data_IF_467934679791
#
_entry.id   IF_467934679791
#
_cell.length_a   1.000
_cell.length_b   1.000
_cell.length_c   1.000
_cell.angle_alpha   90.00
_cell.angle_beta   90.00
_cell.angle_gamma   90.00
#
_symmetry.space_group_name_H-M   'P 1'
#
loop_
_entity.id
_entity.type
_entity.pdbx_description
1 polymer ?
#
# COMPACT_ATOMS: atom_id res chain seq x y z
N UNK A 1 57.33 10.55 50.47
CA UNK A 1 57.33 10.04 49.12
C UNK A 1 55.84 10.40 49.05
N UNK A 2 55.00 11.53 48.88
CA UNK A 2 53.68 11.53 48.47
C UNK A 2 53.76 11.76 46.45
N UNK A 3 52.41 10.81 46.19
CA UNK A 3 52.53 10.86 44.37
C UNK A 3 51.65 12.14 44.10
N UNK A 4 51.93 13.07 43.14
CA UNK A 4 51.59 14.13 42.68
C UNK A 4 50.07 13.51 41.15
N UNK A 5 49.30 13.65 41.86
CA UNK A 5 48.02 13.83 40.99
C UNK A 5 48.29 14.68 39.63
N UNK A 6 48.67 14.13 38.59
CA UNK A 6 48.51 15.19 37.05
C UNK A 6 46.82 14.76 37.00
N UNK A 7 46.07 16.57 36.95
CA UNK A 7 44.84 16.99 36.41
C UNK A 7 45.23 16.78 34.71
N UNK A 8 44.87 16.32 33.93
CA UNK A 8 44.34 15.93 32.71
C UNK A 8 43.38 17.18 32.11
N UNK A 9 44.20 18.08 30.86
CA UNK A 9 43.60 18.79 30.35
C UNK A 9 41.53 18.34 30.03
N UNK A 10 40.74 18.95 30.42
CA UNK A 10 39.44 18.52 29.96
C UNK A 10 39.24 18.79 28.39
N UNK A 11 38.77 17.83 27.88
CA UNK A 11 38.58 18.09 26.38
C UNK A 11 37.28 18.63 26.12
N UNK A 12 36.59 19.91 24.78
CA UNK A 12 35.88 20.90 25.09
C UNK A 12 34.94 19.89 24.71
N UNK A 13 33.79 19.23 24.93
CA UNK A 13 32.81 18.66 24.72
C UNK A 13 32.13 19.88 23.60
N UNK A 14 31.90 19.20 22.19
CA UNK A 14 31.58 20.45 20.91
C UNK A 14 29.86 19.79 21.50
N UNK A 15 29.61 19.96 22.05
CA UNK A 15 27.95 20.84 21.73
C UNK A 15 27.24 20.75 20.57
N UNK A 16 26.74 19.52 20.07
CA UNK A 16 26.29 19.51 18.53
C UNK A 16 24.76 20.31 18.81
N UNK A 17 23.96 21.59 17.98
CA UNK A 17 23.25 22.01 18.78
C UNK A 17 22.19 20.94 18.14
N UNK A 18 21.36 20.91 19.29
CA UNK A 18 20.36 20.17 19.27
C UNK A 18 19.41 20.65 18.07
N UNK A 19 19.20 19.37 16.81
CA UNK A 19 18.50 18.94 15.69
C UNK A 19 17.15 19.34 16.22
N UNK A 20 16.34 20.90 16.31
CA UNK A 20 14.71 21.01 16.19
C UNK A 20 14.39 20.04 15.48
N UNK A 21 13.99 18.48 15.92
CA UNK A 21 12.72 17.52 15.51
C UNK A 21 11.39 18.19 15.51
N UNK A 22 11.01 18.39 14.31
CA UNK A 22 10.08 19.51 13.74
C UNK A 22 9.40 17.70 13.96
N UNK A 23 8.19 17.62 14.42
CA UNK A 23 7.15 16.24 14.59
C UNK A 23 6.78 16.31 13.64
N UNK A 24 6.81 15.01 12.62
CA UNK A 24 5.99 14.90 11.62
C UNK A 24 4.80 14.83 12.12
N UNK A 25 3.99 14.84 10.78
CA UNK A 25 2.41 14.96 10.88
C UNK A 25 1.59 13.44 11.51
N UNK A 26 1.31 13.95 12.84
CA UNK A 26 0.87 12.70 13.05
C UNK A 26 -0.89 12.46 12.47
N UNK A 27 -1.14 12.88 11.75
CA UNK A 27 -2.71 13.26 10.73
C UNK A 27 -2.50 12.72 9.70
N UNK A 28 -3.70 12.38 9.05
CA UNK A 28 -3.80 11.83 7.99
C UNK A 28 -3.95 13.17 6.78
N UNK A 29 -2.83 13.11 6.26
CA UNK A 29 -2.67 14.37 4.82
C UNK A 29 -2.62 13.30 3.52
N UNK A 30 -3.91 14.36 3.19
CA UNK A 30 -4.21 13.71 1.30
C UNK A 30 -2.88 14.45 0.41
N UNK A 31 -1.96 13.76 0.19
CA UNK A 31 -0.97 13.48 -0.86
C UNK A 31 -0.99 13.86 -2.69
N UNK A 32 -2.19 13.26 -2.59
CA UNK A 32 -2.45 13.16 -4.20
C UNK A 32 -4.20 13.47 -4.20
N UNK A 33 -4.78 14.38 -5.36
CA UNK A 33 -6.24 14.59 -5.47
C UNK A 33 -6.65 12.64 -6.43
N UNK A 34 -7.66 13.00 -6.77
CA UNK A 34 -8.28 11.95 -7.58
C UNK A 34 -8.18 11.97 -8.78
N UNK A 35 -7.48 12.60 -9.48
CA UNK A 35 -6.58 12.72 -10.96
C UNK A 35 -5.06 12.37 -10.66
N UNK A 36 -4.96 12.11 -9.97
CA UNK A 36 -3.58 11.65 -9.16
C UNK A 36 -2.44 13.19 -9.19
N UNK A 37 -2.70 14.20 -8.92
CA UNK A 37 -2.28 15.30 -8.96
C UNK A 37 -1.53 15.77 -7.14
N UNK A 38 -0.60 15.59 -7.13
CA UNK A 38 0.10 16.50 -6.21
C UNK A 38 -0.20 17.63 -5.20
N UNK A 39 -1.23 17.56 -3.99
CA UNK A 39 -1.12 18.61 -3.36
C UNK A 39 0.42 19.47 -2.80
N UNK A 40 0.26 20.49 -2.41
CA UNK A 40 0.68 21.68 -2.61
C UNK A 40 1.67 21.69 -1.06
N UNK A 41 1.05 21.60 -0.62
CA UNK A 41 1.52 22.10 0.76
C UNK A 41 2.75 20.72 1.14
N UNK A 42 2.17 19.26 0.69
CA UNK A 42 2.66 18.58 1.45
C UNK A 42 4.16 18.74 1.71
N UNK A 43 5.20 18.83 0.16
CA UNK A 43 6.52 19.33 0.39
C UNK A 43 7.03 19.78 1.69
N UNK A 44 6.22 21.09 1.79
CA UNK A 44 6.60 22.25 3.13
C UNK A 44 6.26 21.63 4.41
N UNK A 45 5.58 19.97 4.40
CA UNK A 45 5.09 19.88 5.64
C UNK A 45 6.45 18.26 5.85
N UNK A 46 7.24 17.90 4.78
CA UNK A 46 8.24 17.21 4.82
C UNK A 46 9.42 17.20 4.98
N UNK A 47 9.90 18.59 4.43
CA UNK A 47 11.55 19.23 4.44
C UNK A 47 12.02 19.02 5.39
N UNK A 48 11.56 18.94 7.11
CA UNK A 48 12.64 18.61 7.66
C UNK A 48 12.05 17.26 8.80
N UNK A 49 11.99 16.13 7.63
CA UNK A 49 12.13 14.78 8.20
C UNK A 49 13.51 14.25 8.51
N UNK A 50 14.17 13.69 8.93
CA UNK A 50 14.93 13.04 9.42
C UNK A 50 15.16 12.14 8.02
N UNK A 51 16.69 12.06 7.12
CA UNK A 51 16.87 11.06 6.29
C UNK A 51 17.10 9.62 7.12
N UNK A 52 16.10 9.02 7.38
CA UNK A 52 16.14 7.32 8.24
C UNK A 52 15.80 6.58 6.87
N UNK A 53 16.13 5.08 6.86
CA UNK A 53 15.42 3.93 6.45
C UNK A 53 13.83 4.05 6.80
N UNK A 54 12.73 4.38 5.79
CA UNK A 54 11.96 4.02 6.06
C UNK A 54 10.99 3.09 5.15
N UNK A 55 9.82 2.02 5.31
CA UNK A 55 9.17 1.43 4.41
C UNK A 55 7.87 1.87 3.95
N UNK A 56 6.67 2.05 3.00
CA UNK A 56 5.91 2.42 2.70
C UNK A 56 4.52 1.00 2.34
N UNK A 57 3.94 1.09 3.24
CA UNK A 57 2.76 -0.09 3.06
C UNK A 57 1.42 0.90 2.41
N UNK A 58 0.78 0.39 1.85
CA UNK A 58 -0.15 1.05 0.63
C UNK A 58 -1.48 -0.25 0.82
N UNK A 59 -2.90 0.58 0.87
CA UNK A 59 -3.56 -0.79 0.04
C UNK A 59 -4.35 -0.24 -0.92
N UNK A 60 -4.94 -1.08 -1.52
CA UNK A 60 -5.81 -0.83 -2.76
C UNK A 60 -6.73 -1.96 -2.88
N UNK A 61 -8.39 -1.90 -3.46
CA UNK A 61 -9.62 -2.29 -4.00
C UNK A 61 -10.88 -2.10 -3.86
N UNK A 62 -11.46 -2.63 -3.75
CA UNK A 62 -12.97 -2.51 -4.02
C UNK A 62 -13.13 -1.19 -3.15
N UNK A 63 -14.40 -0.76 -3.39
CA UNK A 63 -15.56 -0.08 -2.44
C UNK A 63 -15.86 -1.24 -0.94
N UNK A 64 -15.79 -0.52 -0.11
CA UNK A 64 -16.50 -1.48 1.23
C UNK A 64 -15.32 -2.29 1.69
N UNK A 65 -14.77 -2.83 0.59
CA UNK A 65 -13.89 -4.00 1.05
C UNK A 65 -12.93 -4.00 2.55
N UNK A 66 -12.83 -2.50 3.11
CA UNK A 66 -12.29 -2.34 4.00
C UNK A 66 -11.18 -2.01 4.50
N UNK A 67 -10.56 -1.52 3.15
CA UNK A 67 -8.88 -1.56 3.24
C UNK A 67 -8.93 0.04 4.55
N UNK A 68 -9.43 1.15 4.22
CA UNK A 68 -9.12 2.12 5.39
C UNK A 68 -9.32 1.62 6.96
N UNK A 69 -10.25 0.78 6.99
CA UNK A 69 -10.38 -0.10 8.36
C UNK A 69 -9.16 -0.65 8.91
N UNK A 70 -8.58 -1.63 7.49
CA UNK A 70 -7.73 -2.41 7.88
C UNK A 70 -5.95 -1.65 8.08
N UNK A 71 -5.91 -0.36 7.44
CA UNK A 71 -4.88 0.63 7.47
C UNK A 71 -5.13 0.97 8.70
N UNK A 72 -5.94 1.45 8.97
CA UNK A 72 -6.21 2.30 10.53
C UNK A 72 -5.99 1.52 11.40
N UNK A 73 -6.22 0.33 11.67
CA UNK A 73 -5.66 -0.68 12.51
C UNK A 73 -3.88 -1.41 12.26
N UNK A 74 -3.18 -1.28 10.85
CA UNK A 74 -2.30 -1.34 11.16
C UNK A 74 -1.35 -0.10 11.23
N UNK A 75 -1.86 1.46 11.12
CA UNK A 75 -1.08 2.41 11.48
C UNK A 75 -0.83 2.29 13.16
N UNK A 76 -2.06 2.13 14.16
CA UNK A 76 -2.10 1.85 15.26
C UNK A 76 -0.70 0.17 15.89
N UNK A 77 -1.12 -0.36 14.80
CA UNK A 77 -0.35 -1.64 15.29
C UNK A 77 1.48 -1.18 15.26
N UNK A 78 1.77 -0.42 14.19
CA UNK A 78 3.18 0.10 13.60
C UNK A 78 3.44 1.35 15.15
N UNK A 79 2.47 2.12 14.72
CA UNK A 79 2.50 3.73 16.27
C UNK A 79 1.71 3.43 17.38
N UNK A 80 2.19 2.54 18.33
CA UNK A 80 1.51 2.44 19.66
C UNK A 80 1.42 3.70 19.83
N UNK A 81 1.89 5.18 19.50
CA UNK A 81 1.87 6.30 20.22
C UNK A 81 0.56 7.36 19.21
N UNK A 82 -0.06 6.66 18.88
CA UNK A 82 -0.48 7.27 17.41
C UNK A 82 -2.24 7.20 18.33
N UNK A 83 -2.37 8.94 18.21
CA UNK A 83 -3.71 8.86 19.02
C UNK A 83 -4.79 8.21 17.70
N UNK A 84 -5.89 7.79 19.15
CA UNK A 84 -7.03 6.72 18.15
C UNK A 84 -7.64 7.80 16.92
N UNK A 85 -7.95 8.97 17.40
CA UNK A 85 -8.28 9.55 16.83
C UNK A 85 -7.76 10.06 15.23
N UNK A 86 -6.43 9.75 14.99
CA UNK A 86 -5.76 9.59 14.19
C UNK A 86 -5.93 8.16 13.11
N UNK A 87 -7.05 8.19 12.31
CA UNK A 87 -7.39 7.36 11.47
C UNK A 87 -7.80 7.70 10.55
N UNK A 88 -7.53 6.68 8.95
CA UNK A 88 -8.77 6.94 7.76
C UNK A 88 -9.73 6.79 8.12
N UNK A 89 -10.60 7.86 7.19
CA UNK A 89 -11.96 7.32 7.42
C UNK A 89 -12.30 6.15 6.57
N UNK A 90 -13.28 5.75 7.62
CA UNK A 90 -14.15 4.20 6.81
C UNK A 90 -15.13 4.95 6.05
N UNK A 91 -15.88 3.90 5.15
CA UNK A 91 -17.22 4.22 4.87
C UNK A 91 -18.05 4.28 6.05
N UNK A 92 -19.23 5.29 6.13
CA UNK A 92 -20.05 4.78 6.84
C UNK A 92 -21.56 3.91 6.19
N UNK A 93 -22.37 3.47 7.23
CA UNK A 93 -23.29 2.79 5.58
C UNK A 93 -24.23 4.32 5.35
N UNK A 94 -24.37 5.27 5.87
CA UNK A 94 -25.00 6.38 4.78
C UNK A 94 -24.46 6.97 3.48
N UNK A 95 -22.58 6.75 3.62
CA UNK A 95 -21.87 7.21 2.77
C UNK A 95 -22.20 5.96 1.51
N UNK A 96 -22.49 4.83 1.94
CA UNK A 96 -22.53 3.82 1.10
C UNK A 96 -24.10 3.49 0.33
N UNK A 97 -24.53 3.61 1.00
CA UNK A 97 -26.20 3.96 0.47
C UNK A 97 -26.50 5.25 -0.71
N UNK A 98 -25.50 6.18 -0.46
CA UNK A 98 -25.41 7.78 -1.36
C UNK A 98 -24.26 7.42 -2.68
N UNK A 99 -23.56 6.23 -2.44
CA UNK A 99 -23.01 5.87 -3.51
C UNK A 99 -21.96 6.52 -3.78
N UNK A 100 -21.26 7.61 -2.17
CA UNK A 100 -20.00 8.62 -2.08
C UNK A 100 -18.95 7.48 -1.70
N UNK A 101 -17.68 7.74 -2.62
CA UNK A 101 -16.62 7.67 -2.07
C UNK A 101 -15.96 8.30 -1.07
N UNK A 102 -15.51 7.83 -0.06
CA UNK A 102 -14.79 8.62 1.47
C UNK A 102 -13.34 8.97 1.15
N UNK A 103 -12.26 8.04 0.51
CA UNK A 103 -11.27 8.79 0.31
C UNK A 103 -11.03 8.83 -1.54
N UNK A 104 -10.82 10.06 -1.83
CA UNK A 104 -10.58 10.90 -3.02
C UNK A 104 -9.35 11.29 -2.84
N UNK A 105 -8.42 10.15 -4.05
CA UNK A 105 -7.07 9.97 -4.59
C UNK A 105 -6.12 9.44 -3.74
N UNK A 106 -5.40 10.00 -3.20
CA UNK A 106 -4.29 9.45 -2.21
C UNK A 106 -4.02 9.61 -1.11
N UNK A 107 -4.34 9.06 0.69
CA UNK A 107 -4.21 9.54 1.63
C UNK A 107 -2.86 8.86 2.30
N UNK A 108 -1.90 9.57 3.24
CA UNK A 108 -1.13 9.17 3.82
C UNK A 108 -0.68 9.73 5.45
N UNK A 109 -0.34 8.57 5.90
CA UNK A 109 -0.13 8.95 7.32
C UNK A 109 1.60 8.81 7.40
N UNK A 110 2.24 9.92 7.91
CA UNK A 110 3.87 9.82 8.15
C UNK A 110 4.04 9.38 9.03
N UNK A 111 4.98 8.21 9.39
CA UNK A 111 5.42 7.82 10.83
C UNK A 111 7.27 7.89 10.69
N UNK A 112 7.62 8.40 12.04
CA UNK A 112 9.09 8.09 12.14
C UNK A 112 9.79 6.98 11.07
N UNK A 113 9.43 5.76 11.09
CA UNK A 113 9.90 4.65 9.79
C UNK A 113 9.15 4.16 8.86
N UNK A 114 7.96 4.64 8.69
CA UNK A 114 6.58 3.94 7.92
C UNK A 114 5.91 5.38 7.30
N UNK A 115 5.42 5.22 5.92
CA UNK A 115 4.46 5.48 5.59
C UNK A 115 3.45 4.39 5.17
N UNK A 116 1.58 4.83 5.71
CA UNK A 116 0.81 4.22 5.30
C UNK A 116 0.32 4.89 4.36
N UNK A 117 -0.41 4.25 3.21
CA UNK A 117 -0.95 5.16 2.17
C UNK A 117 -2.13 4.26 1.82
N UNK A 118 -3.24 5.35 2.08
CA UNK A 118 -5.03 4.81 1.66
C UNK A 118 -4.79 5.36 0.16
N UNK A 119 -5.32 4.11 -0.63
CA UNK A 119 -5.74 4.99 -2.05
C UNK A 119 -7.35 4.84 -2.39
N UNK A 120 -7.82 5.44 -2.88
CA UNK A 120 -8.72 6.01 -3.83
C UNK A 120 -9.23 4.22 -4.05
N UNK A 121 -10.92 3.71 -4.16
CA UNK A 121 -11.08 2.47 -4.64
C UNK A 121 -11.36 2.40 -5.89
N UNK A 122 -10.34 1.28 -6.19
CA UNK A 122 -10.18 0.93 -7.99
C UNK A 122 -11.83 0.28 -8.40
N UNK A 123 -12.74 0.53 -7.65
CA UNK A 123 -14.21 0.65 -8.59
C UNK A 123 -14.82 1.15 -7.73
N UNK A 124 -14.83 2.54 -8.02
CA UNK A 124 -15.62 3.35 -6.93
C UNK A 124 -17.15 3.42 -7.67
N UNK A 125 -18.26 2.85 -7.20
CA UNK A 125 -19.88 2.80 -7.26
C UNK A 125 -20.23 4.48 -7.75
N UNK A 126 -19.82 4.76 -8.73
CA UNK A 126 -19.84 6.36 -8.98
C UNK A 126 -21.37 5.88 -9.97
N UNK A 127 -22.70 6.36 -9.56
CA UNK A 127 -23.71 6.53 -10.12
C UNK A 127 -23.97 7.41 -11.32
N UNK A 128 -23.64 7.15 -12.55
CA UNK A 128 -23.54 8.19 -13.52
C UNK A 128 -21.75 8.40 -14.19
N UNK A 129 -21.09 7.63 -13.46
CA UNK A 129 -19.38 7.82 -14.37
C UNK A 129 -19.43 7.14 -15.34
N UNK A 130 -18.91 7.97 -16.22
CA UNK A 130 -18.25 6.74 -17.58
C UNK A 130 -17.27 5.07 -17.34
N UNK A 131 -18.11 4.88 -17.58
CA UNK A 131 -17.20 3.34 -16.83
C UNK A 131 -15.81 3.28 -17.04
N UNK A 132 -15.93 3.63 -18.40
CA UNK A 132 -14.33 3.85 -19.51
C UNK A 132 -13.39 4.56 -18.31
N UNK A 133 -13.35 5.93 -18.24
CA UNK A 133 -13.08 6.79 -17.79
C UNK A 133 -12.18 6.59 -15.72
N UNK A 134 -13.57 5.78 -14.97
CA UNK A 134 -13.41 4.99 -14.34
C UNK A 134 -12.28 4.00 -13.72
N UNK A 135 -12.40 2.96 -15.51
CA UNK A 135 -11.48 2.04 -15.14
C UNK A 135 -9.85 2.46 -15.64
N UNK A 136 -9.62 3.39 -16.38
CA UNK A 136 -8.68 4.06 -16.09
C UNK A 136 -7.91 4.66 -14.73
N UNK A 137 -8.90 5.62 -14.52
CA UNK A 137 -8.22 5.93 -13.75
C UNK A 137 -8.25 4.99 -12.07
N UNK A 138 -8.84 3.90 -12.07
CA UNK A 138 -8.28 2.85 -11.12
C UNK A 138 -6.99 2.13 -11.75
N UNK A 139 -6.72 1.65 -12.92
CA UNK A 139 -5.55 1.73 -13.69
C UNK A 139 -4.25 2.17 -13.09
N UNK A 140 -4.39 3.73 -13.33
CA UNK A 140 -3.69 4.38 -13.18
C UNK A 140 -3.24 4.05 -11.72
N UNK A 141 -4.06 4.29 -10.46
CA UNK A 141 -3.62 4.25 -9.06
C UNK A 141 -3.13 3.04 -9.11
N UNK A 142 -3.67 1.74 -9.43
CA UNK A 142 -2.82 0.56 -9.12
C UNK A 142 -1.83 0.76 -9.58
N UNK A 143 -0.83 1.57 -11.00
CA UNK A 143 0.24 1.64 -11.22
C UNK A 143 1.02 2.38 -10.23
N UNK A 144 0.20 3.73 -9.92
CA UNK A 144 1.15 4.45 -8.84
C UNK A 144 1.55 3.49 -7.79
N UNK A 145 0.30 2.79 -7.00
CA UNK A 145 0.70 2.36 -5.58
C UNK A 145 1.81 1.00 -5.82
N UNK A 146 1.50 0.25 -7.23
CA UNK A 146 3.06 -0.51 -7.52
C UNK A 146 4.27 -0.17 -7.78
N UNK A 147 4.23 1.42 -7.82
CA UNK A 147 5.81 1.75 -8.30
C UNK A 147 6.36 2.58 -6.94
N UNK A 148 5.32 3.37 -5.88
CA UNK A 148 5.88 3.71 -4.48
C UNK A 148 5.80 3.32 -3.49
N UNK A 149 5.04 2.12 -3.26
CA UNK A 149 5.17 1.45 -2.06
C UNK A 149 6.00 0.16 -1.78
N UNK A 150 6.17 -0.38 -1.20
CA UNK A 150 6.95 -1.34 -0.65
C UNK A 150 5.84 -2.67 -0.52
N UNK A 151 4.98 -2.56 0.58
CA UNK A 151 4.12 -3.66 0.63
C UNK A 151 3.06 -3.12 0.33
N UNK A 152 2.24 -3.74 -0.68
CA UNK A 152 0.55 -3.73 -1.38
C UNK A 152 -0.30 -4.07 -0.82
N UNK A 153 -1.10 -3.92 0.04
CA UNK A 153 -2.00 -4.66 0.60
C UNK A 153 -3.38 -4.29 -0.74
N UNK A 154 -3.49 -5.86 -0.92
CA UNK A 154 -4.77 -5.97 -1.99
C UNK A 154 -5.85 -6.29 -1.62
N UNK A 155 -6.97 -5.64 -0.76
CA UNK A 155 -7.88 -6.24 -0.17
C UNK A 155 -9.52 -6.05 -0.91
N UNK A 156 -9.62 -7.60 -1.21
CA UNK A 156 -10.89 -7.59 -1.38
C UNK A 156 -11.92 -8.40 -0.61
N UNK A 157 -13.61 -7.90 -0.83
CA UNK A 157 -14.00 -8.64 0.10
C UNK A 157 -14.54 -10.18 -0.92
N UNK A 158 -15.24 -11.16 0.51
CA UNK A 158 -14.99 -12.51 0.32
C UNK A 158 -16.03 -12.66 -1.35
N UNK A 159 -17.05 -11.81 -1.83
CA UNK A 159 -18.16 -11.56 -2.84
C UNK A 159 -17.03 -11.34 -3.96
N UNK A 160 -15.91 -12.00 -4.19
CA UNK A 160 -14.68 -11.51 -5.31
C UNK A 160 -15.32 -11.14 -6.69
N UNK A 161 -15.25 -10.14 -7.52
CA UNK A 161 -15.06 -10.11 -8.68
C UNK A 161 -13.40 -9.74 -9.13
N UNK A 162 -13.59 -10.29 -10.59
CA UNK A 162 -12.20 -10.67 -10.99
C UNK A 162 -11.58 -8.87 -11.63
N UNK A 163 -12.44 -8.06 -11.31
CA UNK A 163 -12.12 -6.64 -11.56
C UNK A 163 -11.04 -6.21 -10.94
N UNK A 164 -10.69 -6.05 -10.07
CA UNK A 164 -9.34 -6.07 -9.22
C UNK A 164 -8.14 -6.44 -9.61
N UNK A 165 -8.60 -7.78 -10.15
CA UNK A 165 -7.06 -8.74 -10.62
C UNK A 165 -7.03 -8.36 -11.91
N UNK A 166 -8.16 -8.14 -12.70
CA UNK A 166 -7.69 -7.40 -14.30
C UNK A 166 -7.29 -5.93 -14.11
N UNK A 167 -7.52 -5.08 -13.21
CA UNK A 167 -7.27 -3.71 -13.51
C UNK A 167 -5.70 -3.80 -13.08
N UNK A 168 -5.45 -4.87 -11.72
CA UNK A 168 -4.29 -4.86 -11.32
C UNK A 168 -3.07 -5.58 -11.94
N UNK A 169 -3.50 -7.16 -13.22
CA UNK A 169 -3.00 -7.17 -14.13
C UNK A 169 -2.36 -6.67 -15.07
N UNK A 170 -3.38 -5.46 -15.71
CA UNK A 170 -3.07 -4.57 -16.72
C UNK A 170 -2.20 -2.67 -16.28
N UNK A 171 -2.28 -3.14 -14.95
CA UNK A 171 -1.02 -1.99 -14.19
C UNK A 171 0.06 -2.72 -14.54
N UNK A 172 0.30 -3.50 -13.85
CA UNK A 172 1.51 -4.31 -13.81
C UNK A 172 2.23 -4.41 -15.21
N UNK A 173 1.33 -5.03 -16.28
CA UNK A 173 1.82 -5.01 -17.99
C UNK A 173 2.36 -3.36 -18.21
N UNK A 174 1.30 -2.45 -17.84
CA UNK A 174 1.99 -1.32 -18.71
C UNK A 174 2.89 -0.59 -17.98
N UNK A 175 3.50 -0.84 -16.33
CA UNK A 175 4.27 -0.49 -15.94
C UNK A 175 5.63 -0.75 -16.37
N UNK A 176 5.46 -2.54 -17.05
CA UNK A 176 6.58 -3.14 -17.58
C UNK A 176 6.63 -2.85 -18.93
N UNK A 177 5.58 -2.73 -19.50
CA UNK A 177 6.07 -2.00 -21.07
C UNK A 177 6.98 -0.59 -20.84
N UNK A 178 7.09 0.15 -20.46
CA UNK A 178 7.91 1.36 -19.90
C UNK A 178 9.21 0.69 -19.33
N UNK A 179 9.86 -0.70 -19.26
CA UNK A 179 11.10 -1.02 -18.39
C UNK A 179 11.88 -0.39 -19.99
N UNK A 180 13.35 -0.29 -19.58
CA UNK A 180 14.36 0.57 -19.87
C UNK A 180 15.09 -0.59 -21.09
N UNK A 181 14.70 0.05 -22.15
CA UNK A 181 15.43 -0.32 -23.32
C UNK A 181 14.52 0.69 -25.07
N UNK A 182 13.35 0.84 -24.30
CA UNK A 182 12.22 1.62 -25.35
C UNK A 182 12.50 3.08 -24.69
N UNK A 183 12.65 4.24 -25.74
CA UNK A 183 12.54 5.88 -25.46
C UNK A 183 11.34 6.08 -25.08
N UNK A 184 10.31 5.20 -24.36
CA UNK A 184 9.10 5.85 -23.64
C UNK A 184 9.28 4.71 -22.40
N UNK A 185 10.35 4.45 -21.54
CA UNK A 185 10.91 3.87 -20.65
C UNK A 185 10.53 5.08 -19.32
N UNK A 186 9.84 4.39 -18.59
CA UNK A 186 9.24 5.08 -16.83
C UNK A 186 10.51 4.43 -16.27
N UNK A 187 11.75 5.09 -15.89
CA UNK A 187 13.07 5.45 -14.84
C UNK A 187 13.05 5.27 -13.73
N UNK A 188 11.67 6.27 -13.43
CA UNK A 188 11.13 6.24 -11.84
C UNK A 188 10.34 5.15 -11.60
N UNK A 189 9.78 4.49 -12.10
CA UNK A 189 8.88 2.82 -11.95
C UNK A 189 9.68 1.83 -12.05
N UNK A 190 11.38 1.92 -11.76
CA UNK A 190 11.79 0.01 -11.77
C UNK A 190 10.99 -0.46 -10.49
N UNK A 191 10.87 0.20 -9.18
CA UNK A 191 10.64 -0.51 -7.90
C UNK A 191 9.26 -0.87 -8.12
N UNK A 192 8.95 -2.41 -7.70
CA UNK A 192 7.64 -2.99 -7.80
C UNK A 192 7.18 -3.10 -5.98
N UNK A 193 6.23 -3.06 -5.72
CA UNK A 193 5.43 -3.61 -4.47
C UNK A 193 5.62 -4.83 -4.65
N UNK A 194 5.88 -5.34 -3.16
CA UNK A 194 5.37 -7.28 -2.36
C UNK A 194 3.70 -6.72 -2.51
N UNK A 195 2.91 -7.76 -3.15
CA UNK A 195 1.52 -7.56 -3.39
C UNK A 195 0.79 -8.93 -1.91
N UNK A 196 0.52 -8.46 -1.06
CA UNK A 196 -0.05 -9.42 -0.06
C UNK A 196 -1.67 -9.18 -0.04
N UNK A 197 -2.60 -10.27 -0.74
CA UNK A 197 -3.71 -10.68 -1.46
C UNK A 197 -4.77 -10.57 0.27
N UNK A 198 -5.55 -9.81 0.80
CA UNK A 198 -6.24 -10.07 1.56
C UNK A 198 -7.64 -10.08 1.11
N UNK A 199 -8.10 -11.43 1.51
CA UNK A 199 -9.63 -11.41 1.43
C UNK A 199 -10.39 -11.30 2.48
N UNK A 200 -11.13 -9.89 2.70
CA UNK A 200 -11.28 -9.75 4.13
C UNK A 200 -13.18 -10.06 4.37
N UNK A 201 -14.00 -9.89 5.10
CA UNK A 201 -15.00 -10.27 5.41
C UNK A 201 -15.25 -12.00 5.22
N UNK A 202 -14.22 -13.11 5.35
CA UNK A 202 -15.03 -14.40 4.83
C UNK A 202 -15.53 -14.86 6.05
N UNK A 203 -16.11 -15.36 5.37
CA UNK A 203 -17.23 -16.37 6.21
C UNK A 203 -16.55 -18.00 7.09
N UNK A 204 -16.29 -18.24 8.48
CA UNK A 204 -15.47 -18.89 8.91
C UNK A 204 -15.54 -20.70 8.01
N UNK A 205 -16.56 -20.74 7.60
CA UNK A 205 -16.72 -22.40 6.98
C UNK A 205 -15.99 -22.39 5.71
N UNK A 206 -15.17 -21.27 5.24
CA UNK A 206 -14.69 -21.35 4.01
C UNK A 206 -12.93 -21.28 4.04
N UNK A 207 -12.87 -20.98 5.54
CA UNK A 207 -11.09 -21.46 5.91
C UNK A 207 -10.76 -23.01 6.01
N UNK A 208 -11.05 -22.82 4.67
CA UNK A 208 -10.29 -24.80 4.52
C UNK A 208 -9.33 -24.62 2.87
N UNK A 209 -8.03 -25.31 3.44
CA UNK A 209 -7.24 -25.54 2.67
C UNK A 209 -7.69 -25.93 1.28
N UNK A 210 -8.70 -26.03 0.53
CA UNK A 210 -8.86 -25.96 -0.81
C UNK A 210 -10.00 -24.79 -1.44
N UNK A 211 -10.41 -24.04 -0.42
CA UNK A 211 -10.57 -22.89 -0.65
C UNK A 211 -9.31 -21.58 -1.05
N UNK A 212 -7.92 -22.01 -0.06
CA UNK A 212 -6.96 -21.21 -0.18
C UNK A 212 -6.24 -21.79 -2.19
N UNK A 213 -6.21 -22.65 -1.71
CA UNK A 213 -5.70 -23.16 -3.63
C UNK A 213 -6.44 -23.08 -4.24
N UNK A 214 -7.82 -22.98 -4.46
CA UNK A 214 -8.62 -22.47 -5.65
C UNK A 214 -8.46 -21.03 -6.02
N UNK A 215 -8.27 -19.99 -4.56
CA UNK A 215 -7.99 -19.05 -4.41
C UNK A 215 -6.33 -18.56 -5.06
N UNK A 216 -5.62 -19.52 -4.77
CA UNK A 216 -4.28 -19.25 -5.42
C UNK A 216 -3.95 -19.53 -6.84
N UNK A 217 -4.73 -20.53 -7.39
CA UNK A 217 -5.00 -21.06 -8.53
C UNK A 217 -5.58 -19.93 -9.52
N UNK A 218 -6.53 -19.00 -8.92
CA UNK A 218 -7.78 -17.97 -9.47
C UNK A 218 -6.47 -16.29 -9.69
N UNK A 219 -5.31 -16.75 -8.31
CA UNK A 219 -4.98 -15.29 -8.77
C UNK A 219 -3.48 -15.52 -9.57
N UNK A 220 -3.09 -16.85 -10.07
CA UNK A 220 -2.00 -17.27 -10.61
C UNK A 220 -2.60 -17.58 -12.01
N UNK A 221 -4.20 -17.33 -12.39
CA UNK A 221 -4.61 -17.40 -13.68
C UNK A 221 -4.33 -15.70 -14.25
N UNK A 222 -4.82 -14.80 -13.64
CA UNK A 222 -4.73 -13.31 -13.71
C UNK A 222 -3.28 -12.51 -13.92
N UNK A 223 -2.69 -13.19 -13.08
CA UNK A 223 -1.01 -12.52 -12.42
C UNK A 223 -0.12 -13.16 -13.42
N UNK A 224 0.55 -12.38 -13.67
CA UNK A 224 2.00 -12.57 -14.99
C UNK A 224 3.23 -12.71 -13.32
N UNK A 225 3.76 -13.71 -13.16
CA UNK A 225 5.20 -14.44 -12.20
C UNK A 225 5.75 -13.81 -12.63
N UNK A 226 6.32 -12.74 -13.61
CA UNK A 226 7.28 -11.72 -13.34
C UNK A 226 6.91 -10.21 -12.87
N UNK A 227 5.74 -9.79 -12.51
CA UNK A 227 5.67 -9.00 -12.16
C UNK A 227 5.00 -9.50 -10.40
N UNK A 228 4.59 -10.39 -10.00
CA UNK A 228 4.25 -10.86 -9.08
C UNK A 228 4.84 -12.13 -8.62
N UNK A 229 5.89 -12.48 -8.27
CA UNK A 229 6.87 -13.65 -7.97
C UNK A 229 6.39 -14.37 -6.98
N UNK A 230 6.50 -15.44 -7.34
CA UNK A 230 6.02 -16.83 -5.79
C UNK A 230 7.52 -16.41 -4.43
N UNK A 231 6.96 -16.36 -3.57
CA UNK A 231 7.83 -16.02 -2.23
C UNK A 231 8.12 -17.61 -1.59
N UNK A 232 9.32 -17.73 -1.24
CA UNK A 232 9.86 -18.68 -0.46
C UNK A 232 8.95 -18.70 1.17
N UNK A 233 8.41 -18.04 1.69
CA UNK A 233 8.26 -17.67 2.52
C UNK A 233 6.61 -16.37 2.73
N UNK A 234 5.65 -17.62 1.94
CA UNK A 234 4.40 -16.60 1.82
C UNK A 234 3.38 -16.17 3.20
N UNK A 235 2.80 -15.25 2.91
CA UNK A 235 2.01 -14.48 4.09
C UNK A 235 0.51 -15.23 3.94
N UNK A 236 0.55 -15.93 4.81
CA UNK A 236 -0.20 -17.04 5.05
C UNK A 236 -1.29 -16.94 6.34
N UNK A 237 -2.16 -17.67 6.58
CA UNK A 237 -3.09 -18.18 8.03
C UNK A 237 -2.52 -18.94 8.21
N UNK A 238 -2.26 -19.14 9.38
CA UNK A 238 -1.23 -20.26 10.82
C UNK A 238 -2.11 -20.63 11.49
N UNK A 239 -2.63 -19.82 12.37
CA UNK A 239 -3.42 -20.23 13.15
C UNK A 239 -5.22 -20.88 13.02
N UNK A 240 -5.67 -20.67 11.36
CA UNK A 240 -7.01 -21.01 11.54
C UNK A 240 -7.44 -21.68 10.61
N UNK A 241 -5.90 -22.20 9.35
CA UNK A 241 -6.37 -23.09 8.31
C UNK A 241 -5.71 -24.56 9.45
N UNK A 242 -4.90 -24.17 10.05
CA UNK A 242 -4.02 -25.53 10.38
C UNK A 242 -3.48 -26.16 9.34
N UNK A 243 -2.56 -25.60 8.68
CA UNK A 243 -1.76 -26.28 7.60
C UNK A 243 -0.48 -25.52 7.80
N UNK A 244 0.35 -26.94 8.17
CA UNK A 244 1.99 -26.25 8.11
C UNK A 244 2.77 -26.50 6.62
N UNK A 245 2.11 -26.57 5.86
CA UNK A 245 2.91 -26.44 4.04
C UNK A 245 2.97 -25.43 3.73
N UNK A 246 4.43 -24.84 4.24
CA UNK A 246 4.62 -23.38 3.35
C UNK A 246 5.72 -23.89 1.90
N UNK A 247 4.39 -24.36 0.68
CA UNK A 247 4.62 -24.15 -0.11
C UNK A 247 5.25 -22.95 -0.85
N UNK A 248 6.06 -22.77 -1.63
CA UNK A 248 6.63 -21.19 -2.47
C UNK A 248 4.90 -20.77 -3.10
N UNK A 249 4.41 -19.39 -2.82
CA UNK A 249 3.48 -19.27 -2.74
C UNK A 249 3.47 -17.37 -3.22
N UNK A 250 1.94 -17.15 -4.01
CA UNK A 250 1.99 -15.65 -3.54
C UNK A 250 1.41 -15.49 -1.85
N UNK A 251 1.47 -13.98 -1.69
CA UNK A 251 1.16 -14.04 -0.08
C UNK A 251 -0.37 -13.87 -0.24
N UNK A 252 -1.16 -14.63 0.56
CA UNK A 252 -2.35 -14.50 0.34
C UNK A 252 -2.65 -14.82 1.94
N UNK A 253 -3.91 -13.91 2.74
CA UNK A 253 -4.31 -14.12 3.67
C UNK A 253 -6.09 -14.18 3.90
N UNK A 254 -6.37 -14.55 4.49
CA UNK A 254 -7.94 -14.35 4.66
C UNK A 254 -8.27 -13.92 5.79
N UNK A 255 -9.25 -12.98 6.19
CA UNK A 255 -10.08 -12.24 7.48
C UNK A 255 -11.49 -13.17 7.53
N UNK A 256 -11.64 -13.35 8.69
CA UNK A 256 -12.78 -13.20 9.16
C UNK A 256 -13.73 -12.15 9.13
N UNK A 257 -15.56 -12.12 8.92
CA UNK A 257 -16.16 -11.47 8.97
C UNK A 257 -16.42 -11.35 10.65
N UNK A 258 -16.27 -9.74 10.97
CA UNK A 258 -16.32 -9.13 12.38
C UNK A 258 -17.46 -9.42 12.95
N UNK A 259 -18.33 -9.51 12.61
CA UNK A 259 -19.73 -9.48 13.02
C UNK A 259 -20.30 -11.15 13.59
N UNK A 260 -19.70 -11.82 12.49
CA UNK A 260 -19.86 -13.45 12.62
C UNK A 260 -18.66 -14.32 14.25
N UNK A 261 -18.13 -13.80 13.61
CA UNK A 261 -16.46 -14.35 14.13
C UNK A 261 -15.21 -12.96 14.43
N UNK A 262 -15.70 -12.61 15.84
CA UNK A 262 -15.24 -11.33 16.27
C UNK A 262 -13.77 -12.18 17.41
N UNK A 263 -13.68 -12.76 17.84
CA UNK A 263 -12.55 -13.70 18.26
C UNK A 263 -11.87 -13.81 17.55
N UNK A 264 -12.31 -14.63 16.38
CA UNK A 264 -11.32 -15.67 15.46
C UNK A 264 -10.71 -14.08 14.31
N UNK A 265 -11.77 -13.28 14.06
CA UNK A 265 -11.25 -12.05 13.29
C UNK A 265 -9.89 -11.00 14.38
N UNK A 266 -10.11 -11.05 15.89
CA UNK A 266 -9.00 -10.23 16.30
C UNK A 266 -7.61 -11.28 16.31
N UNK A 267 -8.00 -12.90 16.16
CA UNK A 267 -6.72 -13.54 16.24
C UNK A 267 -5.89 -13.08 14.82
N UNK A 268 -6.83 -13.78 13.84
CA UNK A 268 -6.51 -13.38 12.92
C UNK A 268 -5.87 -11.90 12.20
N UNK A 269 -5.97 -10.99 12.79
CA UNK A 269 -5.64 -9.43 12.74
C UNK A 269 -4.08 -9.37 13.23
N UNK A 270 -4.06 -9.48 14.36
CA UNK A 270 -3.02 -10.25 15.57
C UNK A 270 -1.84 -10.25 14.71
N UNK A 271 -2.40 -11.62 13.86
CA UNK A 271 -1.42 -12.74 13.02
C UNK A 271 -0.97 -11.90 11.69
N UNK A 272 -1.73 -11.09 11.08
CA UNK A 272 -1.77 -10.16 9.50
C UNK A 272 -0.52 -9.32 10.18
N UNK A 273 -1.07 -8.86 10.98
CA UNK A 273 -0.42 -7.48 11.71
C UNK A 273 1.44 -7.68 11.76
N UNK A 274 1.65 -8.81 12.72
CA UNK A 274 3.11 -9.79 12.68
C UNK A 274 3.96 -9.38 11.48
N UNK A 275 2.81 -10.38 10.74
CA UNK A 275 3.25 -10.69 9.29
C UNK A 275 4.10 -9.40 8.21
N UNK A 276 2.92 -8.75 8.40
CA UNK A 276 2.98 -7.22 7.48
C UNK A 276 4.23 -6.49 8.45
N UNK A 277 4.14 -6.45 9.29
CA UNK A 277 4.83 -5.94 9.98
C UNK A 277 6.44 -6.02 9.95
N UNK A 278 6.49 -7.45 10.27
CA UNK A 278 8.35 -8.33 9.64
C UNK A 278 8.35 -7.48 8.23
N UNK A 279 7.29 -7.52 7.43
CA UNK A 279 7.43 -7.08 6.24
C UNK A 279 8.17 -5.40 5.95
N UNK A 280 7.49 -4.87 6.66
CA UNK A 280 7.70 -3.29 6.64
C UNK A 280 9.59 -3.21 7.46
N UNK A 281 9.75 -4.07 8.60
CA UNK A 281 11.49 -3.99 8.99
C UNK A 281 12.19 -4.63 8.09
N UNK A 282 11.97 -5.47 7.20
CA UNK A 282 12.91 -6.18 6.32
C UNK A 282 12.87 -4.99 4.91
N UNK A 283 12.02 -4.49 4.55
CA UNK A 283 11.61 -3.04 3.88
C UNK A 283 12.51 -2.35 4.58
N UNK A 284 12.39 -1.65 5.30
CA UNK A 284 13.74 -1.06 5.92
C UNK A 284 14.71 -1.37 6.16
N UNK A 285 14.95 -2.02 6.46
CA UNK A 285 16.54 -2.73 6.70
C UNK A 285 17.17 -2.79 5.17
N UNK A 286 16.33 -3.18 4.11
CA UNK A 286 17.15 -3.48 2.95
C UNK A 286 17.17 -1.71 2.26
N UNK A 287 16.42 -0.59 2.08
CA UNK A 287 16.42 0.43 2.43
C UNK A 287 17.24 1.41 2.46
N UNK A 288 17.56 1.70 1.49
CA UNK A 288 19.18 2.95 0.94
C UNK A 288 18.83 4.31 2.03
N UNK A 289 19.83 4.23 3.09
CA UNK A 289 19.54 5.17 4.56
C UNK A 289 19.52 6.89 3.89
N UNK A 290 19.72 7.22 2.53
CA UNK A 290 19.17 8.24 1.72
C UNK A 290 18.31 8.95 1.63
N UNK A 291 17.30 8.21 1.40
CA UNK A 291 15.77 8.63 1.49
C UNK A 291 15.46 9.27 2.49
N UNK A 292 14.65 10.41 2.17
CA UNK A 292 13.82 11.42 2.87
C UNK A 292 12.43 11.20 2.85
N UNK A 293 11.62 11.69 3.72
CA UNK A 293 10.09 11.52 2.92
C UNK A 293 10.05 12.37 2.09
N UNK A 294 10.38 13.40 1.84
CA UNK A 294 10.49 14.72 0.92
C UNK A 294 10.77 14.22 -0.18
N UNK A 295 12.08 13.86 -0.47
CA UNK A 295 12.37 13.03 -1.47
C UNK A 295 11.59 11.26 -1.91
N UNK A 296 11.02 11.13 -1.57
CA UNK A 296 9.63 9.86 -1.69
C UNK A 296 8.88 10.29 -2.18
N UNK A 297 8.00 11.26 -1.47
CA UNK A 297 6.84 12.34 -2.04
C UNK A 297 7.32 13.11 -3.25
N UNK A 298 8.61 13.58 -4.08
CA UNK A 298 9.22 14.26 -4.95
C UNK A 298 8.97 12.93 -6.07
N UNK A 299 9.58 12.16 -5.47
CA UNK A 299 9.89 10.82 -6.22
C UNK A 299 8.02 10.34 -6.62
N UNK A 300 7.49 10.26 -5.81
CA UNK A 300 6.30 9.52 -5.91
C UNK A 300 5.41 10.77 -6.53
N UNK A 301 5.64 12.26 -6.75
CA UNK A 301 4.87 13.22 -7.35
C UNK A 301 5.18 13.26 -9.09
N UNK A 302 6.55 12.58 -9.25
CA UNK A 302 7.18 12.52 -10.69
C UNK A 302 6.66 10.72 -11.58
N UNK A 303 6.25 10.42 -10.66
CA UNK A 303 5.80 8.85 -10.99
C UNK A 303 4.57 9.35 -11.19
N UNK A 304 3.53 10.13 -10.44
CA UNK A 304 2.16 10.00 -11.07
C UNK A 304 2.24 10.91 -11.99
N UNK A 305 2.93 12.27 -12.34
CA UNK A 305 3.04 12.95 -13.24
C UNK A 305 3.04 12.25 -14.65
N UNK A 306 4.25 10.94 -14.53
CA UNK A 306 4.69 10.46 -15.37
C UNK A 306 3.47 9.66 -16.37
N UNK A 307 2.82 9.02 -15.18
CA UNK A 307 1.42 7.87 -15.96
C UNK A 307 0.75 9.00 -16.22
N UNK A 308 0.53 10.16 -15.75
CA UNK A 308 -0.75 10.75 -16.75
C UNK A 308 -0.57 11.45 -18.01
N UNK A 309 0.83 11.35 -17.75
CA UNK A 309 1.61 12.27 -19.11
C UNK A 309 1.88 10.74 -20.41
N UNK A 310 1.13 9.40 -19.26
CA UNK A 310 2.29 8.33 -20.80
C UNK A 310 1.23 8.18 -21.66
N UNK A 311 1.75 8.20 -22.77
CA UNK A 311 1.60 7.86 -24.30
C UNK A 311 1.05 6.39 -24.23
N UNK A 312 1.45 5.26 -23.33
CA UNK A 312 1.14 3.73 -23.12
C UNK A 312 -0.22 3.67 -22.31
N UNK A 313 -0.66 4.46 -21.75
CA UNK A 313 -1.85 4.41 -20.92
C UNK A 313 -2.62 5.23 -21.52
N UNK A 314 -2.74 6.12 -22.62
CA UNK A 314 -3.45 6.78 -23.74
C UNK A 314 -3.71 5.20 -24.94
N UNK A 315 -2.72 4.92 -25.23
CA UNK A 315 -2.78 3.86 -26.01
C UNK A 315 -3.69 2.62 -25.78
N UNK A 316 -3.59 2.33 -24.50
CA UNK A 316 -4.00 1.18 -23.74
C UNK A 316 -5.94 1.80 -23.49
N UNK A 317 -5.78 3.20 -22.72
CA UNK A 317 -7.43 3.98 -22.98
C UNK A 317 -8.04 3.68 -24.23
N UNK A 318 -7.30 3.92 -25.08
CA UNK A 318 -8.29 4.06 -26.86
C UNK A 318 -8.24 2.24 -27.01
N UNK A 319 -7.66 1.81 -26.76
CA UNK A 319 -8.17 0.24 -27.16
C UNK A 319 -8.85 -0.32 -26.43
N UNK A 320 -9.08 -0.11 -24.95
CA UNK A 320 -10.16 -0.38 -24.00
C UNK A 320 -11.78 0.12 -24.55
N UNK A 321 -11.53 1.49 -24.57
CA UNK A 321 -12.65 2.40 -25.61
C UNK A 321 -13.32 1.86 -27.08
N UNK A 322 -11.99 1.12 -27.61
CA UNK A 322 -12.38 0.33 -28.89
C UNK A 322 -13.04 -0.89 -28.81
N UNK A 323 -12.55 -1.75 -27.72
CA UNK A 323 -12.99 -3.25 -27.52
C UNK A 323 -14.91 -3.22 -27.33
N UNK A 324 -14.99 -2.21 -26.46
CA UNK A 324 -16.38 -2.09 -25.36
C UNK A 324 -17.32 -1.23 -27.06
N UNK A 325 -17.20 -0.71 -27.82
CA UNK A 325 -17.67 -0.43 -29.30
C UNK A 325 -18.12 -1.29 -30.03
N UNK A 326 -17.61 -2.74 -29.69
CA UNK A 326 -17.32 -3.95 -30.71
C UNK A 326 -18.48 -4.78 -29.59
N UNK A 327 -18.93 -4.50 -28.60
CA UNK A 327 -20.00 -5.46 -27.59
C UNK A 327 -21.20 -5.12 -26.98
#
# INVERSE_FOLDING_TARGET
AEPALTLRPATPVLLRPARRTVPVPKQVVSILDAQLRPQRNVEEMLVDAPAVPFSVCGAIGSVASGKSTLLSALSRFLLPSLDAATAFNAHSEASLANGSTVTSGVDAIFCEQHVVVDCQALNPLVLGGNAHSLQMQSTEVAMFALSVCNILLVVQDAFCEDSILHTLASAAMLKRAGAPGDSSSFPSMQHCARCVFVYNKVPLDRFTPSVRDSLHDRLRAFLDPAAFPSTSQPVLNDLLTGDERRDPGLDLFLVPCSETATRAHRLTMDELWGKVGQLCQDATASANPSGSFGTWFADGSRVADDIRNSRLVSVFSKAVHSQRLFE
#
